data_IF_335654394661
#
_entry.id   IF_335654394661
#
_cell.length_a   1.000
_cell.length_b   1.000
_cell.length_c   1.000
_cell.angle_alpha   90.00
_cell.angle_beta   90.00
_cell.angle_gamma   90.00
#
_symmetry.space_group_name_H-M   'P 1'
#
loop_
_entity.id
_entity.type
_entity.pdbx_description
1 polymer ?
#
# COMPACT_ATOMS: atom_id res chain seq x y z
N UNK A 1 -5.02 -44.91 6.54
CA UNK A 1 -5.21 -44.43 8.04
C UNK A 1 -6.88 -43.63 8.43
N UNK A 2 -6.93 -42.26 7.36
CA UNK A 2 -8.43 -41.79 6.68
C UNK A 2 -9.36 -42.84 6.64
N UNK A 3 -8.85 -43.24 5.13
CA UNK A 3 -9.77 -44.09 4.14
C UNK A 3 -9.95 -45.25 4.73
N UNK A 4 -9.19 -45.80 5.93
CA UNK A 4 -9.55 -47.48 6.08
C UNK A 4 -10.37 -47.01 7.02
N UNK A 5 -10.43 -45.95 8.21
CA UNK A 5 -11.65 -45.74 8.67
C UNK A 5 -13.05 -45.48 8.17
N UNK A 6 -13.13 -45.01 7.44
CA UNK A 6 -14.05 -44.93 6.57
C UNK A 6 -14.60 -46.22 5.65
N UNK A 7 -13.67 -47.02 5.47
CA UNK A 7 -13.69 -47.57 4.78
C UNK A 7 -14.57 -49.41 5.59
N UNK A 8 -14.00 -49.04 7.12
CA UNK A 8 -14.41 -50.21 7.86
C UNK A 8 -15.52 -50.04 8.35
N UNK A 9 -16.19 -48.12 8.84
CA UNK A 9 -16.70 -47.58 9.35
C UNK A 9 -18.75 -47.72 8.20
N UNK A 10 -18.16 -47.95 6.86
CA UNK A 10 -19.13 -48.32 5.81
C UNK A 10 -19.65 -49.81 5.87
N UNK A 11 -18.01 -50.88 5.99
CA UNK A 11 -18.40 -52.56 6.23
C UNK A 11 -19.00 -52.57 7.84
N UNK A 12 -18.94 -51.60 8.53
CA UNK A 12 -19.95 -52.08 9.89
C UNK A 12 -21.47 -51.50 9.85
N UNK A 13 -21.56 -50.90 8.95
CA UNK A 13 -22.93 -50.32 8.81
C UNK A 13 -23.87 -50.79 7.74
N UNK A 14 -22.56 -52.02 6.62
CA UNK A 14 -23.23 -53.06 5.74
C UNK A 14 -23.22 -51.68 4.78
N UNK A 15 -23.19 -50.99 4.45
CA UNK A 15 -23.44 -49.92 3.17
C UNK A 15 -22.44 -50.09 2.01
N UNK A 16 -22.43 -49.78 0.97
CA UNK A 16 -21.24 -49.43 -0.01
C UNK A 16 -20.41 -48.43 0.21
N UNK A 17 -19.26 -48.38 -0.22
CA UNK A 17 -18.52 -47.66 0.17
C UNK A 17 -18.93 -46.51 -1.07
N UNK A 18 -19.04 -45.41 -0.43
CA UNK A 18 -19.50 -44.14 -1.51
C UNK A 18 -17.77 -43.33 -1.73
N UNK A 19 -17.25 -43.63 -2.91
CA UNK A 19 -16.20 -42.69 -3.85
C UNK A 19 -15.76 -41.53 -3.29
N UNK A 20 -17.17 -40.85 -2.89
CA UNK A 20 -17.25 -38.66 -2.50
C UNK A 20 -17.20 -39.12 -1.37
N UNK A 21 -16.98 -40.02 -0.10
CA UNK A 21 -16.74 -40.10 1.17
C UNK A 21 -15.18 -40.55 1.39
N UNK A 22 -15.07 -41.26 0.74
CA UNK A 22 -12.94 -41.49 0.63
C UNK A 22 -12.30 -39.75 -0.11
N UNK A 23 -12.88 -39.61 -0.69
CA UNK A 23 -12.31 -38.27 -1.19
C UNK A 23 -12.47 -37.37 -0.08
N UNK A 24 -13.61 -36.65 0.58
CA UNK A 24 -13.78 -36.11 1.60
C UNK A 24 -12.66 -36.09 2.90
N UNK A 25 -12.84 -38.18 2.93
CA UNK A 25 -12.07 -38.43 4.43
C UNK A 25 -10.45 -37.70 3.82
N UNK A 26 -9.97 -37.53 2.54
CA UNK A 26 -8.56 -37.91 1.98
C UNK A 26 -8.70 -35.73 2.08
N UNK A 27 -9.28 -35.34 1.90
CA UNK A 27 -9.57 -33.89 1.59
C UNK A 27 -9.54 -33.51 3.07
N UNK A 28 -9.81 -34.03 4.03
CA UNK A 28 -10.05 -33.59 5.26
C UNK A 28 -8.60 -33.81 6.18
N UNK A 29 -8.19 -34.68 5.63
CA UNK A 29 -6.75 -35.14 6.26
C UNK A 29 -5.36 -34.69 5.64
N UNK A 30 -6.26 -34.04 4.21
CA UNK A 30 -4.80 -33.20 3.88
C UNK A 30 -4.92 -32.04 3.54
N UNK A 31 -6.33 -31.53 3.69
CA UNK A 31 -6.24 -29.88 3.92
C UNK A 31 -6.63 -29.54 2.56
N UNK A 32 -6.61 -30.19 1.42
CA UNK A 32 -6.52 -29.74 -0.43
C UNK A 32 -8.12 -30.55 -0.65
N UNK A 33 -8.18 -29.90 -1.60
CA UNK A 33 -9.31 -30.16 -2.67
C UNK A 33 -8.64 -31.10 -3.50
N UNK A 34 -9.44 -32.51 -3.47
CA UNK A 34 -8.83 -33.48 -5.04
C UNK A 34 -9.75 -33.70 -5.71
N UNK A 35 -9.63 -33.48 -7.02
CA UNK A 35 -10.64 -34.10 -8.23
C UNK A 35 -10.62 -35.46 -8.44
N UNK A 36 -11.02 -36.54 -8.49
CA UNK A 36 -11.17 -37.71 -8.87
C UNK A 36 -11.31 -38.42 -10.76
N UNK A 37 -10.58 -39.04 -11.33
CA UNK A 37 -10.78 -39.16 -12.54
C UNK A 37 -11.89 -40.34 -12.59
N UNK A 38 -12.70 -40.75 -13.65
CA UNK A 38 -13.72 -41.53 -13.46
C UNK A 38 -13.20 -42.96 -14.05
N UNK A 39 -11.76 -42.91 -14.10
CA UNK A 39 -11.22 -44.37 -14.06
C UNK A 39 -11.15 -44.70 -12.65
N UNK A 40 -10.60 -43.95 -11.65
CA UNK A 40 -10.56 -43.78 -10.35
C UNK A 40 -11.63 -44.26 -9.12
N UNK A 41 -12.61 -43.37 -9.90
CA UNK A 41 -14.15 -43.68 -9.27
C UNK A 41 -14.69 -45.16 -10.19
N UNK A 42 -14.46 -45.38 -10.51
CA UNK A 42 -14.53 -47.29 -10.85
C UNK A 42 -13.91 -48.03 -10.46
N UNK A 43 -12.99 -47.85 -10.04
CA UNK A 43 -11.68 -48.19 -9.32
C UNK A 43 -11.97 -48.73 -7.56
N UNK A 44 -12.88 -47.17 -7.45
CA UNK A 44 -13.16 -47.81 -5.78
C UNK A 44 -14.37 -48.27 -6.09
N UNK A 45 -15.33 -48.54 -6.69
CA UNK A 45 -15.95 -49.32 -6.88
C UNK A 45 -16.12 -50.94 -7.27
N UNK A 46 -15.75 -51.33 -7.24
CA UNK A 46 -15.03 -52.50 -7.64
C UNK A 46 -13.70 -52.91 -5.81
N UNK A 47 -12.98 -52.53 -6.00
CA UNK A 47 -12.38 -52.72 -4.81
C UNK A 47 -11.98 -51.50 -3.88
N UNK A 48 -12.98 -51.19 -3.02
CA UNK A 48 -12.14 -49.71 -1.59
C UNK A 48 -11.04 -49.74 -1.66
N UNK A 49 -10.34 -50.69 -1.20
CA UNK A 49 -9.00 -50.67 -0.58
C UNK A 49 -7.54 -50.54 -1.44
N UNK A 50 -8.31 -50.68 -3.33
CA UNK A 50 -7.08 -49.95 -4.07
C UNK A 50 -7.24 -48.34 -3.97
N UNK A 51 -8.07 -47.92 -3.48
CA UNK A 51 -7.85 -46.49 -3.74
C UNK A 51 -6.87 -45.90 -2.84
N UNK A 52 -6.50 -46.31 -1.94
CA UNK A 52 -4.76 -46.60 -1.33
C UNK A 52 -3.76 -46.25 -1.81
N UNK A 53 -3.95 -47.13 -3.28
CA UNK A 53 -2.28 -46.79 -4.39
C UNK A 53 -3.14 -45.47 -4.82
N UNK A 54 -3.91 -44.76 -5.40
CA UNK A 54 -4.01 -43.79 -5.87
C UNK A 54 -4.10 -42.25 -5.07
N UNK A 55 -3.93 -42.02 -3.81
CA UNK A 55 -3.89 -41.15 -2.56
C UNK A 55 -2.43 -40.40 -3.37
N UNK A 56 -1.46 -40.88 -3.47
CA UNK A 56 0.33 -39.75 -3.87
C UNK A 56 -0.20 -39.50 -4.87
N UNK A 57 -0.74 -40.24 -6.29
CA UNK A 57 -1.16 -39.62 -7.00
C UNK A 57 -1.68 -38.50 -7.20
N UNK A 58 -3.14 -38.47 -6.48
CA UNK A 58 -4.19 -37.59 -5.99
C UNK A 58 -4.15 -36.18 -5.70
N UNK A 59 -3.19 -36.47 -4.75
CA UNK A 59 -2.29 -35.25 -3.21
C UNK A 59 -1.34 -34.70 -4.59
N UNK A 60 -0.52 -35.37 -4.91
CA UNK A 60 0.63 -34.96 -6.55
C UNK A 60 -0.14 -33.90 -7.57
N UNK A 61 -1.41 -34.61 -7.70
CA UNK A 61 -1.97 -33.53 -8.98
C UNK A 61 -2.71 -32.02 -8.03
N UNK A 62 -3.66 -32.67 -7.46
CA UNK A 62 -3.96 -31.47 -6.31
C UNK A 62 -3.01 -30.59 -5.94
N UNK A 63 -1.84 -31.10 -5.18
CA UNK A 63 -0.81 -29.57 -5.44
C UNK A 63 0.10 -29.36 -6.09
N UNK A 64 0.49 -29.74 -7.47
CA UNK A 64 1.00 -29.24 -8.54
C UNK A 64 -0.21 -28.61 -8.86
N UNK A 65 -1.45 -28.12 -9.03
CA UNK A 65 -2.76 -27.84 -9.24
C UNK A 65 -2.44 -26.40 -8.67
N UNK A 66 -2.28 -26.16 -7.33
CA UNK A 66 -2.69 -25.33 -6.83
C UNK A 66 -1.24 -24.72 -6.62
N UNK A 67 -0.13 -25.41 -6.40
CA UNK A 67 0.98 -24.20 -6.51
C UNK A 67 1.14 -23.40 -7.49
N UNK A 68 0.45 -24.11 -9.23
CA UNK A 68 0.17 -23.40 -10.72
C UNK A 68 -0.76 -22.27 -10.67
N UNK A 69 -1.85 -22.20 -9.76
CA UNK A 69 -3.01 -21.31 -9.82
C UNK A 69 -2.07 -20.22 -8.75
N UNK A 70 -1.75 -20.53 -7.81
CA UNK A 70 -0.44 -19.89 -6.78
C UNK A 70 0.31 -18.93 -7.70
N UNK A 71 0.82 -19.24 -8.28
CA UNK A 71 1.99 -18.56 -9.11
C UNK A 71 1.47 -18.09 -9.93
N UNK A 72 0.19 -18.39 -10.88
CA UNK A 72 -0.40 -17.51 -11.85
C UNK A 72 -0.59 -16.36 -10.95
N UNK A 73 -1.36 -16.56 -9.75
CA UNK A 73 -2.06 -14.97 -9.26
C UNK A 73 -0.63 -14.37 -8.51
N UNK A 74 0.40 -15.01 -8.10
CA UNK A 74 1.27 -14.13 -7.87
C UNK A 74 1.83 -13.36 -8.49
N UNK A 75 1.85 -13.73 -9.69
CA UNK A 75 2.65 -13.29 -10.86
C UNK A 75 1.44 -11.90 -11.68
N UNK A 76 0.32 -12.32 -11.64
CA UNK A 76 -0.81 -11.68 -12.43
C UNK A 76 -1.03 -9.92 -11.16
N UNK A 77 -0.53 -10.59 -9.91
CA UNK A 77 -0.84 -9.38 -8.77
C UNK A 77 0.67 -8.33 -8.87
N UNK A 78 1.64 -8.82 -9.03
CA UNK A 78 2.83 -8.14 -9.46
C UNK A 78 3.05 -7.32 -10.77
N UNK A 79 2.40 -8.07 -11.95
CA UNK A 79 2.46 -7.63 -13.42
C UNK A 79 1.41 -6.59 -13.35
N UNK A 80 -0.15 -6.74 -12.60
CA UNK A 80 -0.59 -5.81 -12.69
C UNK A 80 -1.98 -6.40 -13.78
N UNK A 81 -1.98 -7.40 -14.68
CA UNK A 81 -2.88 -7.81 -15.87
C UNK A 81 -2.11 -9.32 -15.54
N UNK A 82 -3.33 -9.89 -16.64
CA UNK A 82 -4.28 -11.38 -16.36
C UNK A 82 -3.16 -11.89 -17.06
N UNK A 83 -2.74 -13.32 -16.84
CA UNK A 83 -2.01 -14.16 -18.01
C UNK A 83 -2.72 -15.24 -18.47
N UNK A 84 -4.02 -15.29 -18.41
CA UNK A 84 -5.08 -16.22 -19.18
C UNK A 84 -4.44 -17.70 -19.84
N UNK A 85 -3.80 -18.17 -18.01
CA UNK A 85 -3.45 -19.49 -18.35
C UNK A 85 -4.35 -20.10 -17.56
N UNK A 86 -5.43 -20.59 -17.16
CA UNK A 86 -6.28 -21.43 -16.01
C UNK A 86 -6.67 -22.44 -16.97
N UNK A 87 -6.84 -22.51 -18.21
CA UNK A 87 -7.52 -23.34 -19.08
C UNK A 87 -6.40 -24.27 -19.72
N UNK A 88 -5.07 -24.67 -19.47
CA UNK A 88 -4.25 -24.50 -20.79
C UNK A 88 -3.42 -25.86 -20.10
N UNK A 89 -3.96 -26.49 -19.40
CA UNK A 89 -3.33 -27.21 -18.14
C UNK A 89 -3.78 -28.87 -17.94
N UNK A 90 -2.89 -29.73 -18.36
CA UNK A 90 -3.56 -30.77 -18.18
C UNK A 90 -2.58 -31.67 -16.99
N UNK A 91 -2.70 -32.44 -15.90
CA UNK A 91 -2.61 -33.05 -15.21
C UNK A 91 -1.92 -34.75 -15.48
N UNK A 92 -1.21 -35.03 -14.99
CA UNK A 92 -0.17 -34.42 -14.49
C UNK A 92 1.14 -33.44 -14.99
N UNK A 93 1.16 -32.15 -14.55
CA UNK A 93 2.06 -31.28 -14.58
C UNK A 93 3.85 -31.12 -15.50
N UNK A 94 3.88 -31.21 -16.31
CA UNK A 94 5.01 -31.02 -16.39
C UNK A 94 5.51 -29.61 -16.46
N UNK A 95 6.44 -29.40 -15.56
CA UNK A 95 7.38 -28.31 -14.89
C UNK A 95 8.19 -27.58 -15.65
N UNK A 96 8.89 -28.08 -16.26
CA UNK A 96 9.43 -27.50 -17.83
C UNK A 96 8.42 -27.08 -18.74
N UNK A 97 7.64 -27.80 -19.02
CA UNK A 97 6.52 -26.87 -20.37
C UNK A 97 5.84 -26.04 -19.63
N UNK A 98 5.49 -26.38 -18.52
CA UNK A 98 4.84 -25.05 -17.49
C UNK A 98 5.10 -23.64 -17.65
N UNK A 99 6.64 -23.91 -17.17
CA UNK A 99 7.89 -23.21 -17.15
C UNK A 99 7.62 -21.72 -18.05
N UNK A 100 7.83 -23.07 -19.62
CA UNK A 100 8.11 -21.96 -20.59
C UNK A 100 6.59 -21.44 -21.02
N UNK A 101 5.46 -22.11 -21.20
CA UNK A 101 4.13 -20.59 -21.54
C UNK A 101 3.91 -20.40 -19.90
N UNK A 102 4.66 -20.41 -18.76
CA UNK A 102 4.62 -19.25 -17.84
C UNK A 102 4.83 -17.89 -17.96
N UNK A 103 6.56 -18.17 -19.01
CA UNK A 103 7.62 -17.15 -19.21
C UNK A 103 6.82 -16.36 -20.48
N UNK A 104 6.04 -17.15 -21.54
CA UNK A 104 6.10 -16.43 -22.97
C UNK A 104 4.17 -16.18 -22.72
N UNK A 105 3.64 -15.94 -21.79
CA UNK A 105 2.40 -15.05 -21.07
C UNK A 105 2.88 -14.29 -20.74
N UNK A 106 3.82 -14.57 -19.47
CA UNK A 106 4.81 -13.38 -19.11
C UNK A 106 4.97 -12.27 -19.69
N UNK A 107 6.12 -12.47 -21.15
CA UNK A 107 6.49 -11.58 -21.59
C UNK A 107 5.36 -10.69 -22.56
N UNK A 108 4.45 -11.82 -23.16
CA UNK A 108 2.90 -10.91 -23.97
C UNK A 108 2.55 -10.28 -22.85
N UNK A 109 1.88 -10.24 -21.55
CA UNK A 109 1.29 -9.82 -20.93
C UNK A 109 2.25 -8.17 -20.40
N UNK A 110 3.32 -8.76 -19.98
CA UNK A 110 4.53 -7.39 -19.89
C UNK A 110 4.48 -6.57 -20.84
N UNK A 111 4.34 -6.92 -22.45
CA UNK A 111 4.88 -6.27 -23.63
C UNK A 111 3.78 -5.76 -24.11
N UNK A 112 2.58 -6.37 -23.80
CA UNK A 112 1.08 -5.81 -24.18
C UNK A 112 0.91 -4.11 -22.49
N UNK A 113 1.58 -4.94 -21.91
CA UNK A 113 1.03 -3.71 -20.10
C UNK A 113 2.35 -2.23 -20.82
N UNK A 114 3.54 -2.77 -21.45
CA UNK A 114 4.38 -1.60 -21.68
C UNK A 114 3.66 -0.80 -23.17
N UNK A 115 3.11 -1.38 -23.76
CA UNK A 115 2.77 -0.79 -25.23
C UNK A 115 1.83 0.46 -24.59
N UNK A 116 0.43 -0.38 -23.81
CA UNK A 116 -0.96 0.79 -23.70
C UNK A 116 -0.39 1.94 -22.77
N UNK A 117 0.81 1.55 -21.39
CA UNK A 117 0.92 2.54 -20.82
C UNK A 117 1.92 3.68 -21.71
N UNK A 118 2.73 3.44 -22.99
CA UNK A 118 3.38 4.38 -23.55
C UNK A 118 2.17 5.11 -24.41
N UNK A 119 1.07 4.68 -25.21
CA UNK A 119 -0.20 4.99 -25.66
C UNK A 119 -0.34 5.72 -25.00
N UNK A 120 -0.38 5.71 -23.71
CA UNK A 120 -1.79 6.48 -22.36
C UNK A 120 -0.40 7.60 -22.24
N UNK A 121 0.96 7.72 -22.05
CA UNK A 121 1.74 8.82 -22.04
C UNK A 121 1.81 9.50 -23.23
N UNK A 122 2.16 8.42 -24.21
CA UNK A 122 1.49 9.88 -25.51
C UNK A 122 0.66 10.43 -25.53
N UNK A 123 -0.34 9.89 -25.19
CA UNK A 123 -1.73 10.65 -25.33
C UNK A 123 -1.66 12.02 -24.16
N UNK A 124 -1.37 11.37 -23.58
CA UNK A 124 -1.14 12.45 -22.12
C UNK A 124 -0.47 14.10 -22.50
N UNK A 125 1.08 13.42 -23.41
CA UNK A 125 1.54 14.57 -23.50
C UNK A 125 1.12 15.19 -24.90
N UNK A 126 0.74 14.99 -25.26
CA UNK A 126 -0.21 15.18 -26.80
C UNK A 126 -0.98 16.63 -26.32
N UNK A 127 -1.87 16.01 -25.40
CA UNK A 127 -3.03 16.45 -24.93
C UNK A 127 -2.17 18.29 -24.06
N UNK A 128 -1.34 17.99 -23.33
CA UNK A 128 -0.49 19.14 -23.04
C UNK A 128 0.33 19.47 -23.90
N UNK A 129 0.84 19.42 -24.35
CA UNK A 129 1.72 20.01 -25.38
C UNK A 129 0.69 20.73 -26.02
N UNK A 130 -0.11 20.33 -26.90
CA UNK A 130 -1.37 21.10 -27.68
C UNK A 130 -1.77 22.25 -27.29
N UNK A 131 -1.83 22.45 -25.78
CA UNK A 131 -2.10 24.03 -25.05
C UNK A 131 -1.11 24.49 -24.74
N UNK A 132 0.08 24.20 -25.01
CA UNK A 132 1.70 25.33 -24.66
C UNK A 132 2.40 25.54 -25.95
N UNK A 133 2.30 27.15 -25.71
CA UNK A 133 3.35 27.98 -26.92
C UNK A 133 5.03 27.93 -26.90
N UNK A 134 5.27 27.64 -25.39
CA UNK A 134 6.72 27.46 -24.68
C UNK A 134 6.32 26.70 -24.33
N UNK A 135 7.64 26.01 -25.03
CA UNK A 135 8.46 24.77 -23.78
C UNK A 135 9.77 25.40 -22.86
N UNK A 136 9.53 25.52 -21.19
CA UNK A 136 10.04 26.09 -20.51
C UNK A 136 10.69 24.97 -19.78
N UNK A 137 12.03 25.02 -18.94
CA UNK A 137 12.60 23.71 -18.01
C UNK A 137 11.21 23.74 -17.15
N UNK A 138 10.28 24.12 -16.33
CA UNK A 138 9.41 24.46 -15.39
C UNK A 138 8.01 23.63 -16.48
N UNK A 139 7.69 23.76 -17.52
CA UNK A 139 6.85 22.88 -18.35
C UNK A 139 7.28 21.33 -18.28
N UNK A 140 8.61 21.40 -18.87
CA UNK A 140 9.34 19.85 -19.02
C UNK A 140 9.02 19.05 -18.06
N UNK A 141 9.54 19.49 -16.35
CA UNK A 141 9.49 18.95 -15.25
C UNK A 141 7.84 18.74 -14.77
N UNK A 142 7.58 19.83 -14.95
CA UNK A 142 5.94 19.20 -14.72
C UNK A 142 4.81 17.87 -15.40
N UNK A 143 5.27 17.91 -16.76
CA UNK A 143 5.20 16.81 -17.92
C UNK A 143 5.82 15.42 -17.46
N UNK A 144 7.43 15.67 -16.76
CA UNK A 144 7.83 14.38 -16.45
C UNK A 144 7.59 13.98 -15.12
N UNK A 145 6.60 14.81 -14.07
CA UNK A 145 6.14 13.99 -13.09
C UNK A 145 4.92 13.95 -14.12
N UNK A 146 4.27 14.44 -14.55
CA UNK A 146 2.77 13.53 -15.10
C UNK A 146 2.79 12.58 -15.69
N UNK A 147 3.70 12.33 -16.09
CA UNK A 147 4.31 11.04 -17.24
C UNK A 147 4.24 9.90 -16.49
N UNK A 148 4.67 10.31 -15.26
CA UNK A 148 5.31 9.11 -14.10
C UNK A 148 4.28 8.68 -13.02
N UNK A 149 2.85 9.24 -13.22
CA UNK A 149 1.39 8.94 -12.88
C UNK A 149 0.12 9.25 -13.85
N UNK A 150 -0.33 7.55 -13.08
CA UNK A 150 -1.78 7.93 -14.49
C UNK A 150 -2.85 7.87 -13.40
N UNK A 151 -4.45 7.74 -13.90
CA UNK A 151 -5.60 8.02 -13.59
C UNK A 151 -6.36 6.08 -13.99
N UNK A 152 -6.47 5.12 -12.47
CA UNK A 152 -7.19 3.94 -13.33
C UNK A 152 -8.19 4.13 -12.06
N UNK A 153 -9.53 3.93 -12.99
CA UNK A 153 -10.52 3.54 -12.17
C UNK A 153 -10.56 2.18 -11.72
N UNK A 154 -11.30 2.38 -10.53
CA UNK A 154 -11.18 1.54 -9.45
C UNK A 154 -12.66 1.75 -8.71
N UNK A 155 -13.29 0.22 -9.23
CA UNK A 155 -14.81 0.13 -8.08
C UNK A 155 -14.59 -0.30 -6.90
N UNK A 156 -15.23 0.06 -5.85
CA UNK A 156 -15.05 -0.16 -4.59
C UNK A 156 -16.14 -0.92 -4.38
N UNK A 157 -15.88 -2.49 -4.00
CA UNK A 157 -16.41 -3.22 -3.53
C UNK A 157 -17.92 -3.27 -3.07
N UNK A 158 -17.54 -2.37 -2.15
CA UNK A 158 -18.77 -2.40 -0.84
C UNK A 158 -20.18 -1.53 -1.78
N UNK A 159 -19.53 -0.42 -1.82
CA UNK A 159 -20.60 0.45 -3.04
C UNK A 159 -21.10 0.24 -4.12
N UNK A 160 -20.03 -0.44 -4.94
CA UNK A 160 -20.11 -0.62 -6.41
C UNK A 160 -19.88 0.80 -6.84
N UNK A 161 -19.66 1.86 -6.55
CA UNK A 161 -18.94 3.34 -6.94
C UNK A 161 -17.52 3.05 -7.62
N UNK A 162 -17.23 3.80 -8.75
CA UNK A 162 -16.20 4.28 -9.56
C UNK A 162 -16.01 4.94 -9.03
N UNK A 163 -14.03 5.15 -8.65
CA UNK A 163 -13.78 6.29 -7.98
C UNK A 163 -12.39 5.76 -8.99
N UNK A 164 -11.55 6.94 -9.13
CA UNK A 164 -10.56 7.08 -9.91
C UNK A 164 -9.33 7.29 -8.74
N UNK A 165 -8.33 6.25 -8.95
CA UNK A 165 -6.87 6.08 -7.89
C UNK A 165 -5.70 6.63 -9.00
N UNK A 166 -4.87 7.52 -8.30
CA UNK A 166 -3.68 7.58 -8.94
C UNK A 166 -2.48 6.29 -9.06
N UNK A 167 -2.28 5.64 -10.01
CA UNK A 167 -1.14 4.87 -9.75
C UNK A 167 -0.07 5.04 -10.57
N UNK A 168 0.94 4.64 -10.08
CA UNK A 168 2.69 4.69 -10.57
C UNK A 168 2.74 4.56 -12.21
N UNK A 169 2.93 4.90 -12.97
CA UNK A 169 3.42 4.30 -14.12
C UNK A 169 4.63 3.80 -14.33
N UNK A 170 5.44 5.02 -14.09
CA UNK A 170 6.74 4.99 -14.13
C UNK A 170 7.67 4.54 -12.76
N UNK A 171 8.41 3.72 -12.44
CA UNK A 171 9.11 3.38 -10.76
C UNK A 171 10.28 3.71 -11.00
N UNK A 172 10.54 4.96 -11.13
CA UNK A 172 12.01 5.45 -10.95
C UNK A 172 12.70 5.01 -9.81
N UNK A 173 12.14 4.05 -8.79
CA UNK A 173 12.90 4.09 -7.50
C UNK A 173 13.68 2.50 -7.91
N UNK A 174 13.92 2.04 -9.51
CA UNK A 174 14.48 0.70 -9.57
C UNK A 174 15.97 1.53 -10.55
N UNK A 175 15.49 2.56 -11.44
CA UNK A 175 16.03 2.94 -11.99
C UNK A 175 16.89 3.53 -11.04
N UNK A 176 16.29 4.47 -10.51
CA UNK A 176 17.54 5.37 -9.33
C UNK A 176 18.06 4.00 -8.54
N UNK A 177 18.01 2.94 -7.94
CA UNK A 177 18.61 2.01 -7.84
C UNK A 177 19.90 1.64 -8.61
N UNK A 178 19.95 1.05 -9.61
CA UNK A 178 20.46 0.60 -10.51
C UNK A 178 21.39 1.96 -10.81
N UNK A 179 21.19 3.05 -10.77
CA UNK A 179 22.18 4.09 -10.95
C UNK A 179 23.43 4.13 -9.46
N UNK A 180 22.60 3.85 -8.29
CA UNK A 180 23.57 3.58 -6.72
C UNK A 180 24.04 2.33 -7.09
N UNK A 181 24.13 1.67 -8.05
CA UNK A 181 24.69 0.38 -8.18
C UNK A 181 26.05 0.33 -8.58
N UNK A 182 27.48 -0.54 -8.00
CA UNK A 182 28.43 -0.42 -8.38
C UNK A 182 29.56 0.75 -7.23
N UNK A 183 28.57 1.84 -6.83
CA UNK A 183 29.71 3.03 -6.05
C UNK A 183 30.00 2.59 -4.17
N UNK A 184 31.10 3.07 -4.14
CA UNK A 184 31.43 2.99 -2.75
C UNK A 184 30.39 3.78 -1.88
N UNK A 185 30.15 3.46 -0.70
CA UNK A 185 29.14 3.85 0.43
C UNK A 185 29.53 4.65 1.03
N UNK A 186 31.02 5.62 0.82
CA UNK A 186 30.98 7.02 1.02
C UNK A 186 30.63 7.89 0.17
N UNK A 187 31.04 7.60 -1.12
CA UNK A 187 30.73 8.53 -2.72
C UNK A 187 29.09 8.38 -2.79
N UNK A 188 28.65 7.70 -2.44
CA UNK A 188 27.00 7.37 -1.93
C UNK A 188 26.12 8.64 -1.22
N UNK A 189 26.81 8.27 0.09
CA UNK A 189 26.47 8.90 1.28
C UNK A 189 26.81 10.75 0.76
N UNK A 190 27.61 10.81 0.27
CA UNK A 190 27.83 12.20 -0.45
C UNK A 190 27.35 13.03 -1.91
N UNK A 191 27.08 11.95 -2.61
CA UNK A 191 25.92 12.21 -3.64
C UNK A 191 24.55 12.85 -2.92
N UNK A 192 23.92 11.38 -2.41
CA UNK A 192 22.78 11.74 -1.52
C UNK A 192 22.35 12.86 -1.01
N UNK A 193 23.43 13.39 -0.05
CA UNK A 193 24.02 14.30 0.74
C UNK A 193 23.60 15.84 -0.16
N UNK A 194 24.78 15.87 -0.92
CA UNK A 194 24.45 17.08 -2.00
C UNK A 194 23.17 16.82 -3.11
N UNK A 195 22.84 15.73 -3.24
CA UNK A 195 21.15 15.96 -3.95
C UNK A 195 20.60 16.65 -3.00
N UNK A 196 20.22 16.18 -2.00
CA UNK A 196 19.04 16.83 -0.70
C UNK A 196 19.39 18.20 -0.13
N UNK A 197 20.71 18.49 -0.62
CA UNK A 197 21.05 19.81 0.13
C UNK A 197 20.67 20.91 -1.13
N UNK A 198 20.99 20.52 -2.15
CA UNK A 198 20.43 20.95 -3.76
C UNK A 198 19.00 21.13 -3.84
N UNK A 199 18.00 19.87 -3.50
CA UNK A 199 16.81 19.43 -3.46
C UNK A 199 16.20 20.68 -2.20
N UNK A 200 16.58 20.88 -0.93
CA UNK A 200 16.24 21.93 0.02
C UNK A 200 16.32 23.28 -0.56
N UNK A 201 17.61 23.78 -1.14
CA UNK A 201 17.73 24.71 -1.47
C UNK A 201 16.78 25.39 -2.63
N UNK A 202 16.06 24.42 -3.70
CA UNK A 202 15.40 24.67 -4.51
C UNK A 202 14.10 25.00 -4.11
N UNK A 203 13.78 23.76 -2.74
CA UNK A 203 12.13 23.93 -2.19
C UNK A 203 12.22 25.47 -1.65
N UNK A 204 12.89 25.96 -0.73
CA UNK A 204 13.18 26.60 -0.35
C UNK A 204 12.98 28.12 -1.03
N UNK A 205 13.68 28.07 -2.46
CA UNK A 205 13.94 29.19 -3.33
C UNK A 205 11.68 29.26 -3.85
N UNK A 206 11.50 28.24 -4.18
CA UNK A 206 10.33 27.56 -4.77
C UNK A 206 9.26 28.46 -3.63
N UNK A 207 9.34 27.62 -2.39
CA UNK A 207 8.02 27.97 -1.03
C UNK A 207 8.19 29.86 -1.23
N UNK A 208 9.67 30.15 -0.89
CA UNK A 208 9.73 31.43 -1.06
C UNK A 208 9.08 32.44 -2.37
N UNK A 209 9.45 32.00 -3.38
CA UNK A 209 8.76 32.63 -3.93
C UNK A 209 6.92 32.92 -4.29
N UNK A 210 6.69 31.57 -3.90
CA UNK A 210 5.24 31.62 -3.54
C UNK A 210 4.87 32.42 -2.36
N UNK A 211 4.92 32.27 -1.28
CA UNK A 211 4.76 33.07 0.21
C UNK A 211 5.15 34.57 -0.61
N UNK A 212 5.54 35.32 -1.11
CA UNK A 212 6.23 36.68 -1.24
C UNK A 212 5.41 36.68 -2.71
N UNK A 213 4.68 35.80 -3.54
CA UNK A 213 3.20 36.21 -4.18
C UNK A 213 2.37 36.04 -3.73
N UNK A 214 2.03 35.23 -2.69
CA UNK A 214 0.60 35.58 -1.60
C UNK A 214 0.78 36.99 -0.72
N UNK A 215 1.72 37.13 -0.47
CA UNK A 215 1.86 38.50 0.43
C UNK A 215 2.47 39.99 -0.60
N UNK A 216 2.53 39.79 -1.80
CA UNK A 216 3.25 40.45 -2.66
C UNK A 216 2.66 42.55 -2.01
N UNK A 217 0.93 42.39 -2.12
CA UNK A 217 -0.04 43.28 -1.96
C UNK A 217 -0.06 43.44 -0.48
N UNK A 218 0.49 42.71 0.48
CA UNK A 218 0.33 43.31 2.04
C UNK A 218 1.75 43.87 2.40
N UNK A 219 0.94 44.86 3.21
CA UNK A 219 2.15 45.19 4.29
C UNK A 219 2.91 44.56 5.33
N UNK A 220 4.24 44.47 5.96
CA UNK A 220 4.72 43.71 6.42
C UNK A 220 3.75 44.06 8.27
N UNK A 221 3.43 45.62 8.59
CA UNK A 221 2.37 45.50 9.48
C UNK A 221 1.34 44.64 9.88
N UNK A 222 0.82 44.26 8.37
CA UNK A 222 -0.25 43.56 8.17
C UNK A 222 -0.42 41.54 8.27
N UNK A 223 1.17 41.49 8.48
CA UNK A 223 1.22 40.01 8.57
C UNK A 223 1.39 39.49 9.63
N UNK A 224 0.81 38.12 9.88
CA UNK A 224 0.89 37.66 10.95
C UNK A 224 1.62 37.19 11.86
N UNK A 225 1.26 37.65 13.24
CA UNK A 225 2.53 37.92 14.22
C UNK A 225 3.58 37.26 14.37
N UNK A 226 3.96 35.72 13.75
CA UNK A 226 5.04 34.63 13.93
C UNK A 226 5.71 34.93 12.29
N UNK A 227 4.93 35.77 11.79
CA UNK A 227 5.95 35.97 10.10
C UNK A 227 6.67 37.57 9.94
N UNK A 228 6.25 38.44 11.46
CA UNK A 228 6.59 39.42 11.74
C UNK A 228 7.90 39.58 12.58
N UNK A 229 7.50 38.63 14.16
CA UNK A 229 8.55 38.18 14.39
C UNK A 229 9.76 37.29 13.81
N UNK A 230 9.52 36.40 13.15
CA UNK A 230 10.97 36.24 12.03
C UNK A 230 11.52 36.82 10.99
N UNK A 231 10.86 38.09 10.37
CA UNK A 231 10.99 39.16 9.75
C UNK A 231 12.11 39.75 10.21
N UNK A 232 11.52 40.27 11.76
CA UNK A 232 12.25 41.05 12.83
C UNK A 232 13.72 40.56 13.01
N UNK A 233 13.68 39.62 13.86
CA UNK A 233 15.32 38.04 13.70
C UNK A 233 15.38 38.35 12.72
N UNK A 234 15.50 38.32 11.48
CA UNK A 234 16.36 38.32 10.19
C UNK A 234 16.73 39.65 9.77
N UNK A 235 16.30 40.86 9.75
CA UNK A 235 16.43 41.92 8.94
C UNK A 235 17.18 42.71 10.30
N UNK A 236 16.71 42.79 10.80
CA UNK A 236 16.57 44.04 12.70
C UNK A 236 15.57 44.84 12.76
N UNK A 237 15.87 45.02 14.25
CA UNK A 237 14.91 45.80 14.29
C UNK A 237 14.60 47.95 13.80
N UNK A 238 15.96 48.07 13.42
CA UNK A 238 15.95 49.24 12.49
C UNK A 238 15.21 48.86 11.30
N UNK A 239 15.75 48.56 10.25
CA UNK A 239 15.41 47.54 8.77
C UNK A 239 13.64 47.75 8.76
N UNK A 240 13.88 46.43 9.90
CA UNK A 240 12.06 46.79 9.92
C UNK A 240 11.18 47.42 10.43
N UNK A 241 11.47 48.42 11.02
CA UNK A 241 10.62 49.52 11.73
C UNK A 241 10.51 50.27 10.43
N UNK A 242 11.57 51.37 9.36
CA UNK A 242 11.33 52.04 8.77
C UNK A 242 10.85 50.87 7.40
N UNK A 243 10.86 49.68 6.82
CA UNK A 243 9.82 49.62 6.02
C UNK A 243 8.58 48.94 6.65
N UNK A 244 8.32 48.61 7.93
CA UNK A 244 6.82 48.01 8.37
C UNK A 244 5.48 48.57 7.63
N UNK A 245 5.56 50.01 7.70
CA UNK A 245 4.43 51.12 7.49
C UNK A 245 4.18 51.58 6.26
N UNK A 246 5.30 51.80 5.76
CA UNK A 246 5.78 52.38 4.42
C UNK A 246 5.45 52.03 3.19
N UNK A 247 5.78 51.14 2.71
CA UNK A 247 5.20 50.37 1.23
C UNK A 247 4.73 48.87 1.61
N UNK A 248 4.04 48.51 0.37
CA UNK A 248 3.72 46.95 0.02
C UNK A 248 4.88 46.17 -0.27
N UNK A 249 5.21 44.65 0.13
CA UNK A 249 5.97 43.97 -0.07
C UNK A 249 6.51 44.45 -1.15
N UNK A 250 6.06 44.35 -2.49
CA UNK A 250 6.03 44.10 -3.72
C UNK A 250 7.01 45.46 -4.55
N UNK A 251 7.06 46.79 -3.78
CA UNK A 251 6.93 47.76 -4.28
C UNK A 251 8.68 48.08 -3.32
N UNK A 252 9.13 47.06 -2.25
CA UNK A 252 10.63 47.44 -1.65
C UNK A 252 11.62 46.85 -2.62
N UNK A 253 13.00 47.03 -2.49
CA UNK A 253 13.64 46.92 -3.43
C UNK A 253 14.30 46.07 -3.39
N UNK A 254 14.52 45.75 -4.81
CA UNK A 254 14.84 43.91 -4.97
C UNK A 254 15.70 43.49 -4.00
N UNK A 255 16.81 43.67 -3.63
CA UNK A 255 17.65 43.38 -2.52
C UNK A 255 16.85 42.78 -1.50
N UNK A 256 15.90 43.66 -0.96
CA UNK A 256 15.14 43.64 -0.25
C UNK A 256 13.74 42.25 -0.07
N UNK A 257 13.54 42.39 -1.46
CA UNK A 257 12.75 41.35 -1.46
C UNK A 257 13.23 39.54 -1.73
N UNK A 258 14.71 40.12 -2.21
CA UNK A 258 15.02 38.53 -2.31
C UNK A 258 15.48 37.91 -0.70
N UNK A 259 15.85 39.17 0.39
CA UNK A 259 15.99 39.07 1.39
C UNK A 259 14.43 37.83 2.22
N UNK A 260 13.41 38.73 2.27
CA UNK A 260 12.73 38.32 2.69
C UNK A 260 11.78 36.88 2.34
N UNK A 261 12.19 36.73 0.76
CA UNK A 261 12.09 35.52 0.23
C UNK A 261 13.00 34.21 0.66
N UNK A 262 14.14 34.92 0.76
CA UNK A 262 14.95 33.64 1.33
C UNK A 262 14.07 33.42 3.18
N UNK A 263 14.08 34.16 3.92
CA UNK A 263 13.66 34.08 4.72
C UNK A 263 12.18 33.85 5.11
N UNK A 264 11.48 34.10 4.19
CA UNK A 264 9.32 33.26 3.55
C UNK A 264 9.99 31.65 3.11
N UNK A 265 11.05 31.30 2.45
CA UNK A 265 11.19 30.32 1.72
C UNK A 265 11.71 29.02 2.98
N UNK A 266 12.59 29.85 3.92
CA UNK A 266 13.42 28.93 4.89
C UNK A 266 11.76 28.81 6.23
N UNK A 267 11.00 29.64 7.01
CA UNK A 267 10.43 29.69 7.58
C UNK A 267 9.21 28.28 6.65
N UNK A 268 8.93 28.76 5.91
CA UNK A 268 8.06 27.93 5.30
C UNK A 268 8.41 26.17 5.07
N UNK A 269 9.56 25.74 4.60
CA UNK A 269 10.15 24.60 5.03
C UNK A 269 10.35 23.89 6.07
N UNK A 270 10.91 25.06 6.73
CA UNK A 270 10.77 24.34 8.85
C UNK A 270 9.38 23.82 9.04
N UNK A 271 8.51 24.80 8.80
CA UNK A 271 6.98 24.63 9.10
C UNK A 271 6.84 23.06 8.45
N UNK A 272 6.92 22.90 7.35
CA UNK A 272 6.71 21.86 6.79
C UNK A 272 7.47 20.52 7.36
N UNK A 273 8.56 20.52 7.91
CA UNK A 273 9.49 19.74 8.39
C UNK A 273 9.10 18.96 9.71
N UNK A 274 8.73 20.37 10.76
CA UNK A 274 8.04 20.39 12.10
C UNK A 274 6.26 19.77 12.05
N UNK A 275 5.47 19.87 11.16
CA UNK A 275 4.21 19.22 10.64
C UNK A 275 4.84 17.39 10.20
N UNK A 276 6.06 17.72 9.58
CA UNK A 276 6.52 16.16 9.31
C UNK A 276 6.83 15.31 10.42
N UNK A 277 7.75 15.81 10.94
CA UNK A 277 8.48 15.22 12.09
C UNK A 277 6.92 15.02 13.32
N UNK A 278 5.78 15.68 13.87
CA UNK A 278 4.41 15.92 14.59
C UNK A 278 3.93 14.15 13.79
N UNK A 279 3.77 14.31 12.86
CA UNK A 279 3.05 13.32 11.99
C UNK A 279 3.30 11.86 12.45
N UNK A 280 4.63 11.80 11.76
CA UNK A 280 5.21 10.43 12.15
C UNK A 280 5.39 10.14 13.50
N UNK A 281 5.63 11.13 13.95
CA UNK A 281 5.88 11.02 15.90
C UNK A 281 4.55 10.35 16.64
N UNK A 282 3.69 11.16 16.16
CA UNK A 282 2.19 10.78 17.11
C UNK A 282 2.09 9.39 16.09
N UNK A 283 2.05 9.03 14.99
CA UNK A 283 1.87 7.52 14.59
C UNK A 283 2.63 6.37 15.13
N UNK A 284 3.76 7.00 15.03
CA UNK A 284 4.85 5.63 15.94
C UNK A 284 4.63 5.68 17.41
N UNK A 285 4.21 6.61 18.39
CA UNK A 285 3.66 6.99 19.37
C UNK A 285 2.54 5.89 19.58
N UNK A 286 1.60 6.03 19.14
CA UNK A 286 0.28 5.25 19.51
C UNK A 286 0.14 3.59 19.25
N UNK A 287 1.35 3.33 18.35
CA UNK A 287 1.85 2.27 18.05
C UNK A 287 2.86 1.40 19.04
N UNK A 288 3.79 2.13 19.73
CA UNK A 288 4.37 2.06 20.82
C UNK A 288 3.88 1.66 21.80
N UNK A 289 2.54 3.15 22.06
CA UNK A 289 1.80 2.31 23.14
C UNK A 289 1.47 1.50 23.40
N UNK A 290 0.55 0.74 22.16
CA UNK A 290 0.15 -0.60 21.81
C UNK A 290 0.88 -1.98 22.04
N UNK A 291 2.59 -1.70 22.10
CA UNK A 291 3.17 -2.47 22.35
C UNK A 291 3.31 -2.23 23.92
N UNK A 292 3.56 -1.30 24.74
CA UNK A 292 3.68 -0.97 25.96
C UNK A 292 2.45 -2.09 26.92
N UNK A 293 1.24 -1.79 26.31
CA UNK A 293 0.12 -2.63 27.10
C UNK A 293 0.39 -3.94 26.92
N UNK A 294 0.57 -4.58 25.53
CA UNK A 294 1.11 -6.09 25.50
C UNK A 294 1.99 -6.37 26.06
N UNK A 295 3.49 -5.65 26.16
CA UNK A 295 4.41 -5.76 27.28
C UNK A 295 4.07 -5.93 28.79
N UNK A 296 3.50 -5.09 29.07
CA UNK A 296 2.45 -4.95 30.53
C UNK A 296 1.87 -6.56 30.90
N UNK A 297 1.14 -6.65 29.44
CA UNK A 297 0.41 -8.29 30.12
C UNK A 297 1.57 -9.29 29.81
N UNK A 298 2.25 -9.67 29.10
CA UNK A 298 3.05 -10.50 28.98
C UNK A 298 3.86 -10.46 30.13
N UNK A 299 4.57 -9.81 30.43
CA UNK A 299 5.88 -9.62 31.79
C UNK A 299 5.23 -9.97 33.18
N UNK A 300 3.41 -9.67 33.31
CA UNK A 300 2.66 -10.31 34.11
C UNK A 300 2.79 -11.70 34.46
N UNK A 301 3.25 -12.26 32.86
CA UNK A 301 2.94 -13.73 32.68
C UNK A 301 3.86 -14.30 33.05
N UNK A 302 5.55 -13.82 33.04
CA UNK A 302 6.82 -14.35 32.79
C UNK A 302 7.48 -14.34 34.50
N UNK A 303 6.16 -13.60 35.12
CA UNK A 303 6.82 -13.12 36.62
C UNK A 303 6.70 -14.69 37.40
N UNK A 304 6.23 -15.62 36.70
CA UNK A 304 6.42 -16.97 37.36
C UNK A 304 8.22 -17.73 37.29
N UNK A 305 9.24 -16.87 36.91
CA UNK A 305 10.17 -17.08 36.60
C UNK A 305 11.42 -16.57 37.60
N UNK A 306 10.60 -16.06 38.52
CA UNK A 306 11.96 -15.46 39.42
C UNK A 306 12.77 -14.29 39.42
N UNK A 307 12.31 -13.65 38.35
CA UNK A 307 13.32 -12.19 37.99
C UNK A 307 11.83 -11.12 38.40
N UNK A 308 12.80 -10.20 38.85
CA UNK A 308 11.62 -8.90 39.22
C UNK A 308 11.15 -8.35 37.69
N UNK A 309 9.81 -8.37 37.91
CA UNK A 309 8.82 -7.92 36.77
C UNK A 309 8.90 -6.57 36.27
N UNK A 310 9.38 -6.00 37.61
CA UNK A 310 9.46 -4.59 37.26
C UNK A 310 10.44 -4.43 36.50
N UNK A 311 11.71 -4.32 36.87
CA UNK A 311 13.34 -4.71 36.11
C UNK A 311 13.06 -4.91 34.64
N UNK A 312 12.59 -5.97 34.66
CA UNK A 312 12.33 -6.72 33.52
C UNK A 312 11.46 -5.37 32.05
N UNK A 313 10.49 -5.32 32.91
CA UNK A 313 9.40 -4.11 32.07
C UNK A 313 9.99 -2.64 31.66
N UNK A 314 11.26 -2.17 32.78
CA UNK A 314 11.44 -0.97 32.36
C UNK A 314 13.05 -1.11 31.36
N UNK A 315 13.37 -2.53 31.64
CA UNK A 315 14.66 -2.46 30.82
C UNK A 315 14.27 -2.56 29.36
N UNK A 316 12.79 -3.52 28.67
CA UNK A 316 12.59 -3.55 27.74
C UNK A 316 11.38 -2.46 27.22
N UNK A 317 11.02 -1.66 27.95
CA UNK A 317 10.66 -0.87 27.67
C UNK A 317 11.45 0.49 27.45
N UNK A 318 12.61 0.36 28.37
CA UNK A 318 13.97 1.78 26.94
C UNK A 318 14.23 0.96 26.02
N UNK A 319 14.54 -0.36 25.68
CA UNK A 319 15.10 -0.61 24.67
C UNK A 319 14.01 -0.47 23.44
N UNK A 320 12.45 -0.09 23.49
CA UNK A 320 11.02 -0.15 22.64
C UNK A 320 11.53 1.29 22.71
N UNK A 321 11.92 1.89 23.25
CA UNK A 321 11.64 3.73 23.24
C UNK A 321 13.02 3.86 22.64
N UNK A 322 14.10 3.45 22.67
CA UNK A 322 15.12 3.79 21.96
C UNK A 322 14.94 3.22 20.42
N UNK A 323 14.41 2.33 20.06
CA UNK A 323 13.59 1.30 19.01
C UNK A 323 12.73 2.51 18.26
N UNK A 324 11.61 3.09 19.03
CA UNK A 324 10.74 3.99 18.73
C UNK A 324 11.84 5.25 17.95
N UNK A 325 12.51 6.19 18.69
CA UNK A 325 13.52 7.06 18.06
C UNK A 325 14.09 7.01 16.72
N UNK A 326 14.32 5.35 16.84
CA UNK A 326 15.22 4.84 15.64
C UNK A 326 14.44 4.76 14.22
N UNK A 327 13.23 4.64 15.04
CA UNK A 327 11.92 4.29 14.19
C UNK A 327 11.34 5.87 13.33
N UNK A 328 11.38 6.56 14.25
CA UNK A 328 10.59 7.79 13.63
C UNK A 328 11.84 8.55 12.77
N UNK A 329 13.18 8.66 13.23
CA UNK A 329 13.89 9.28 12.48
C UNK A 329 14.34 8.68 10.73
N UNK A 330 14.14 7.40 10.77
CA UNK A 330 14.17 6.59 9.51
C UNK A 330 12.75 6.80 8.83
N UNK A 331 11.44 6.85 9.55
CA UNK A 331 10.68 7.26 8.91
C UNK A 331 10.12 8.71 8.54
N UNK A 332 10.72 9.49 9.09
CA UNK A 332 10.54 11.01 8.87
C UNK A 332 11.61 11.12 7.49
N UNK A 333 13.08 10.66 7.30
CA UNK A 333 13.69 10.63 6.40
C UNK A 333 13.23 10.16 4.96
N UNK A 334 12.26 8.66 5.25
CA UNK A 334 11.52 7.82 4.44
C UNK A 334 10.47 9.27 3.83
N UNK A 335 9.62 9.27 4.36
CA UNK A 335 8.41 10.54 4.03
C UNK A 335 9.24 11.87 3.19
N UNK A 336 10.64 12.38 4.13
CA UNK A 336 10.76 13.33 2.96
C UNK A 336 10.93 12.74 1.68
N UNK A 337 11.56 12.24 1.31
CA UNK A 337 12.03 11.57 0.24
C UNK A 337 10.64 11.01 -0.93
N UNK A 338 9.51 10.45 0.02
CA UNK A 338 8.86 9.91 -0.74
C UNK A 338 7.57 11.35 -0.84
N UNK A 339 7.24 12.14 -0.03
CA UNK A 339 6.61 13.32 -0.24
C UNK A 339 6.73 14.06 -1.65
N UNK A 340 8.04 14.75 -1.56
CA UNK A 340 8.45 15.66 -2.90
C UNK A 340 8.68 14.72 -4.36
N UNK A 341 8.42 13.47 -4.27
CA UNK A 341 8.71 12.64 -5.44
C UNK A 341 7.13 12.53 -5.85
N UNK A 342 6.03 12.69 -5.14
CA UNK A 342 4.54 12.51 -5.89
C UNK A 342 4.11 13.93 -6.02
N UNK A 343 4.83 15.01 -5.69
CA UNK A 343 4.27 16.42 -6.45
C UNK A 343 2.70 16.55 -6.06
N UNK A 344 2.69 16.19 -4.47
CA UNK A 344 1.23 16.46 -3.59
C UNK A 344 1.59 15.18 -2.50
N UNK A 345 1.21 15.43 -1.72
CA UNK A 345 0.89 14.46 -0.59
C UNK A 345 -0.68 15.43 -0.70
N UNK A 346 -1.49 14.34 -1.55
CA UNK A 346 -3.00 13.74 -0.99
C UNK A 346 -3.58 13.43 0.08
N UNK A 347 -3.49 14.97 1.00
CA UNK A 347 -4.41 14.40 2.45
C UNK A 347 -5.70 13.32 2.22
N UNK A 348 -5.84 12.74 1.02
CA UNK A 348 -6.68 12.06 1.20
C UNK A 348 -6.61 10.32 0.86
N UNK A 349 -5.68 10.11 1.37
CA UNK A 349 -5.11 8.29 1.48
C UNK A 349 -4.33 8.42 2.75
N UNK A 350 -5.00 8.68 4.23
CA UNK A 350 -5.42 8.38 5.27
C UNK A 350 -6.46 7.52 5.06
N UNK A 351 -6.28 5.77 5.26
CA UNK A 351 -7.62 5.23 5.33
C UNK A 351 -8.18 5.71 6.59
N UNK A 352 -9.68 6.36 6.02
CA UNK A 352 -10.59 6.53 7.24
C UNK A 352 -10.13 6.11 8.59
N UNK A 353 -10.25 6.62 9.44
CA UNK A 353 -9.66 5.91 10.73
C UNK A 353 -11.16 4.71 10.93
N UNK A 354 -10.74 3.39 11.04
CA UNK A 354 -11.74 2.43 11.26
C UNK A 354 -12.34 2.87 12.56
N UNK A 355 -13.24 3.45 12.48
CA UNK A 355 -14.28 3.51 13.80
C UNK A 355 -14.38 1.83 14.39
N UNK A 356 -13.95 1.89 15.93
CA UNK A 356 -14.34 1.09 16.32
C UNK A 356 -15.49 0.30 16.43
N UNK A 357 -15.73 -1.15 16.05
CA UNK A 357 -16.74 -1.65 15.61
C UNK A 357 -17.96 -1.70 16.79
N UNK A 358 -18.24 -0.61 16.86
CA UNK A 358 -19.76 -0.66 17.56
C UNK A 358 -20.05 -2.41 17.75
N UNK A 359 -20.21 -2.96 18.54
CA UNK A 359 -20.84 -3.76 19.10
C UNK A 359 -22.38 -3.42 18.97
N UNK A 360 -22.92 -3.48 17.88
CA UNK A 360 -24.29 -3.24 17.93
C UNK A 360 -24.83 -4.33 18.96
N UNK A 361 -26.01 -3.53 19.62
CA UNK A 361 -26.91 -4.64 20.54
C UNK A 361 -27.54 -6.29 20.26
N UNK A 362 -27.14 -6.91 20.71
CA UNK A 362 -27.84 -8.27 20.28
C UNK A 362 -29.29 -8.42 20.19
N UNK A 363 -29.75 -7.54 19.65
CA UNK A 363 -31.31 -7.51 19.28
C UNK A 363 -31.81 -9.26 19.61
N UNK A 364 -32.25 -9.80 20.47
CA UNK A 364 -33.26 -11.08 21.15
C UNK A 364 -34.23 -11.01 19.97
N UNK A 365 -33.94 -11.67 18.65
CA UNK A 365 -35.19 -12.60 18.04
C UNK A 365 -36.03 -12.99 18.43
N UNK A 366 -36.99 -11.99 18.62
CA UNK A 366 -38.68 -12.21 19.05
C UNK A 366 -39.27 -12.86 17.89
N UNK A 367 -39.84 -13.91 18.08
CA UNK A 367 -40.84 -14.33 17.11
C UNK A 367 -41.94 -13.85 16.13
N UNK A 368 -41.94 -13.74 14.98
CA UNK A 368 -42.93 -13.13 14.09
C UNK A 368 -44.06 -14.46 13.93
N UNK A 369 -45.33 -14.10 13.71
CA UNK A 369 -46.25 -15.27 13.39
C UNK A 369 -46.59 -15.23 12.37
N UNK A 370 -46.59 -16.33 11.73
CA UNK A 370 -46.92 -17.27 10.61
C UNK A 370 -48.06 -16.65 10.16
N UNK A 371 -48.08 -15.67 8.74
CA UNK A 371 -49.03 -15.34 7.97
C UNK A 371 -49.85 -16.80 7.05
N UNK A 372 -50.94 -17.58 7.25
CA UNK A 372 -51.62 -18.33 6.01
C UNK A 372 -51.77 -17.59 4.91
N UNK A 373 -51.46 -18.39 4.05
CA UNK A 373 -51.61 -18.08 2.88
C UNK A 373 -53.14 -18.38 2.13
N UNK A 374 -53.75 -17.05 1.68
CA UNK A 374 -54.93 -17.21 0.92
C UNK A 374 -55.35 -18.04 -0.07
N UNK A 375 -55.77 -18.81 -1.05
CA UNK A 375 -56.31 -19.81 -2.03
C UNK A 375 -57.08 -18.69 -2.65
N UNK A 376 -56.27 -17.73 -3.82
CA UNK A 376 -57.52 -17.77 -4.96
C UNK A 376 -58.51 -18.45 -5.99
N UNK A 377 -59.26 -18.80 -5.73
CA UNK A 377 -60.67 -19.58 -6.54
C UNK A 377 -60.59 -18.09 -7.92
N UNK A 378 -60.53 -18.89 -8.90
CA UNK A 378 -61.09 -18.40 -10.20
C UNK A 378 -62.45 -18.46 -10.18
N UNK A 379 -63.27 -17.99 -10.71
CA UNK A 379 -64.55 -18.66 -11.50
C UNK A 379 -65.23 -17.62 -12.54
N UNK A 380 -65.06 -17.72 -13.91
CA UNK A 380 -65.54 -17.33 -15.16
C UNK A 380 -66.87 -17.41 -15.00
N UNK A 381 -67.76 -16.77 -15.31
CA UNK A 381 -69.62 -16.70 -15.50
C UNK A 381 -70.26 -16.75 -14.31
#
# INVERSE_FOLDING_TARGET
MAVEATILEAEEIGSEVNPSELIRAVEAASGMRIQMSDEVVNQVRGDPYKFRGNIPQLIESGLSLRIWAGLIQAIERRVGETLDLESEMITPIDWYAAGELLRDAFSRAWDGRTERLLTEIERDLENALGRIRQVDEGVINRLLVRMSYGQRAYFDSKTHQRQSVVVARLSYVYSTARLLEGGDSTTLMERVMSHLEGARAALQQGLGRAEMARLAGSRLDQLDQRVRDTLWEAIGEEEFSEISTDSPINQLSDGLQDQIQRILGRKALSQIYRDLILFVGDRLWVEYLTRMEALRTSIGLEAYGQRDPLVQYKSRAFDMFGQLLADVRAGVVSQLFSMWATGRPSAASAPPPRKPRDKAPVEAKEAAPKKKRKKKRKRHR
#
